data_IF_886892317550
#
_entry.id   IF_886892317550
#
_cell.length_a   1.000
_cell.length_b   1.000
_cell.length_c   1.000
_cell.angle_alpha   90.00
_cell.angle_beta   90.00
_cell.angle_gamma   90.00
#
_symmetry.space_group_name_H-M   'P 1'
#
loop_
_entity.id
_entity.type
_entity.pdbx_description
1 polymer ?
#
# COMPACT_ATOMS: atom_id res chain seq x y z
N UNK A 1 73.14 32.54 16.50
CA UNK A 1 71.90 32.13 15.81
C UNK A 1 71.95 30.84 16.24
N UNK A 2 70.81 29.95 16.82
CA UNK A 2 71.02 28.78 17.42
C UNK A 2 70.63 27.55 16.70
N UNK A 3 71.38 26.24 16.37
CA UNK A 3 70.62 25.17 15.80
C UNK A 3 70.33 24.19 17.18
N UNK A 4 68.70 23.47 17.08
CA UNK A 4 67.87 23.08 17.72
C UNK A 4 68.61 21.40 17.35
N UNK A 5 68.58 21.00 18.35
CA UNK A 5 68.23 19.40 18.04
C UNK A 5 67.19 19.02 19.03
N UNK A 6 66.46 17.44 18.44
CA UNK A 6 65.71 16.62 19.17
C UNK A 6 65.88 15.18 18.21
N UNK A 7 66.39 14.19 18.87
CA UNK A 7 66.33 13.72 20.06
C UNK A 7 65.25 12.54 20.16
N UNK A 8 65.21 11.34 20.18
CA UNK A 8 64.77 9.61 19.84
C UNK A 8 64.23 9.55 21.28
N UNK A 9 63.16 8.90 21.55
CA UNK A 9 63.00 7.80 22.67
C UNK A 9 61.78 6.73 22.52
N UNK A 10 62.20 5.58 22.96
CA UNK A 10 61.79 4.21 22.94
C UNK A 10 60.17 4.19 23.87
N UNK A 11 59.50 3.26 24.11
CA UNK A 11 58.41 2.97 24.41
C UNK A 11 58.34 2.36 25.80
N UNK A 12 56.89 2.51 26.44
CA UNK A 12 56.54 2.09 27.90
C UNK A 12 55.38 1.34 28.04
N UNK A 13 55.89 -0.25 28.85
CA UNK A 13 54.48 -1.04 28.87
C UNK A 13 53.47 -0.89 29.99
N UNK A 14 52.58 -1.71 30.17
CA UNK A 14 51.56 -1.71 31.00
C UNK A 14 50.36 -0.62 31.90
N UNK A 15 49.22 -1.04 31.63
CA UNK A 15 48.95 -1.95 32.81
C UNK A 15 47.35 -2.51 32.60
N UNK A 16 46.90 -3.58 33.21
CA UNK A 16 46.17 -4.38 33.20
C UNK A 16 45.39 -4.31 34.74
N UNK A 17 44.22 -3.85 35.47
CA UNK A 17 43.61 -4.03 36.55
C UNK A 17 41.66 -3.62 36.18
N UNK A 18 40.64 -4.09 36.87
CA UNK A 18 39.87 -5.22 36.83
C UNK A 18 38.35 -5.46 36.71
N UNK A 19 37.56 -6.25 36.42
CA UNK A 19 36.20 -6.83 36.58
C UNK A 19 35.29 -6.15 37.67
N UNK A 20 34.20 -5.49 37.71
CA UNK A 20 33.72 -5.17 38.64
C UNK A 20 32.12 -5.58 38.97
N UNK A 21 31.48 -6.79 38.97
CA UNK A 21 30.67 -8.08 39.61
C UNK A 21 29.82 -7.15 40.41
N UNK A 22 28.95 -6.68 39.41
CA UNK A 22 26.86 -6.27 40.10
C UNK A 22 26.54 -7.65 40.98
N UNK A 23 26.05 -7.47 42.49
CA UNK A 23 25.40 -8.43 43.01
C UNK A 23 23.80 -8.03 43.14
N UNK A 24 23.12 -9.37 42.09
CA UNK A 24 21.61 -8.73 42.46
C UNK A 24 21.29 -9.53 43.71
N UNK A 25 20.61 -9.20 44.80
CA UNK A 25 20.17 -9.64 45.79
C UNK A 25 18.45 -10.39 45.28
N UNK A 26 18.63 -11.87 45.81
CA UNK A 26 17.19 -12.64 45.88
C UNK A 26 16.78 -12.19 46.76
N UNK A 27 15.01 -12.26 46.91
CA UNK A 27 14.10 -12.60 47.80
C UNK A 27 12.74 -12.01 47.49
N UNK A 28 11.62 -12.60 46.86
CA UNK A 28 10.51 -12.77 47.88
C UNK A 28 9.89 -13.88 46.68
N UNK A 29 9.05 -14.93 47.21
CA UNK A 29 8.47 -15.91 46.79
C UNK A 29 7.40 -15.72 47.12
N UNK A 30 6.23 -15.69 46.00
CA UNK A 30 4.85 -15.50 46.69
C UNK A 30 4.72 -16.69 46.48
N UNK A 31 3.88 -17.74 47.25
CA UNK A 31 2.98 -18.75 47.41
C UNK A 31 1.67 -18.95 46.34
N UNK A 32 1.48 -19.93 45.24
CA UNK A 32 0.57 -20.62 45.12
C UNK A 32 0.31 -21.49 45.37
N UNK A 33 -0.93 -21.73 46.25
CA UNK A 33 -0.99 -23.41 46.64
C UNK A 33 -1.79 -23.99 45.27
N UNK A 34 -1.63 -25.21 45.26
CA UNK A 34 -2.74 -25.79 44.17
C UNK A 34 -4.35 -26.10 45.15
N UNK A 35 -5.13 -26.58 44.28
CA UNK A 35 -6.80 -27.42 44.33
C UNK A 35 -6.92 -27.29 43.25
N UNK A 36 -7.05 -28.63 42.71
CA UNK A 36 -8.18 -29.28 42.36
C UNK A 36 -9.21 -29.53 41.51
N UNK A 37 -9.01 -30.84 40.52
CA UNK A 37 -10.12 -31.16 40.47
C UNK A 37 -11.56 -30.78 39.62
N UNK A 38 -12.33 -30.56 38.49
CA UNK A 38 -13.60 -30.46 38.12
C UNK A 38 -13.64 -30.83 36.41
N UNK A 39 -14.37 -31.91 36.05
CA UNK A 39 -14.48 -32.38 34.32
C UNK A 39 -15.22 -31.95 33.80
N UNK A 40 -15.81 -32.14 32.31
CA UNK A 40 -15.37 -31.63 31.37
C UNK A 40 -17.27 -31.01 31.20
N UNK A 41 -17.16 -29.69 30.50
CA UNK A 41 -18.22 -29.33 30.16
C UNK A 41 -18.78 -28.59 29.00
N UNK A 42 -19.69 -28.91 27.99
CA UNK A 42 -19.83 -28.81 26.22
C UNK A 42 -19.51 -28.15 25.28
N UNK A 43 -19.08 -29.10 24.05
CA UNK A 43 -19.56 -27.61 23.09
C UNK A 43 -20.92 -27.58 22.82
N UNK A 44 -21.14 -26.17 22.47
CA UNK A 44 -22.01 -25.91 21.44
C UNK A 44 -22.19 -26.02 19.82
N UNK A 45 -21.96 -26.57 19.17
CA UNK A 45 -22.18 -26.23 17.63
C UNK A 45 -23.40 -24.82 17.19
N UNK A 46 -22.88 -23.77 16.86
CA UNK A 46 -23.61 -22.84 16.58
C UNK A 46 -23.92 -23.16 14.79
N UNK A 47 -25.25 -23.44 14.49
CA UNK A 47 -25.39 -23.53 13.25
C UNK A 47 -25.86 -21.78 12.37
N UNK A 48 -25.20 -21.78 11.21
CA UNK A 48 -25.66 -20.53 10.70
C UNK A 48 -26.95 -20.84 9.96
N UNK A 49 -27.72 -19.42 10.35
CA UNK A 49 -29.05 -19.42 9.97
C UNK A 49 -28.61 -18.20 8.62
N UNK A 50 -29.56 -19.27 7.77
CA UNK A 50 -29.55 -17.82 6.47
C UNK A 50 -30.54 -17.47 6.67
N UNK A 51 -30.76 -15.52 6.16
CA UNK A 51 -31.37 -15.13 6.46
C UNK A 51 -31.48 -14.47 5.07
N UNK A 52 -32.62 -15.35 3.84
CA UNK A 52 -33.09 -14.15 3.17
C UNK A 52 -33.73 -12.72 3.14
N UNK A 53 -32.93 -12.00 2.77
CA UNK A 53 -33.78 -10.47 2.60
C UNK A 53 -33.89 -9.74 1.58
N UNK A 54 -34.83 -8.86 1.11
CA UNK A 54 -35.76 -9.24 0.01
C UNK A 54 -34.94 -8.00 -0.83
N UNK A 55 -34.57 -8.19 -2.21
CA UNK A 55 -34.22 -6.97 -2.99
C UNK A 55 -35.13 -5.42 -3.49
N UNK A 56 -35.34 -4.40 -3.03
CA UNK A 56 -35.82 -3.25 -3.78
C UNK A 56 -35.19 -2.80 -5.25
N UNK A 57 -35.63 -3.31 -6.35
CA UNK A 57 -34.89 -3.08 -7.28
C UNK A 57 -35.71 -1.15 -7.76
N UNK A 58 -34.72 -0.26 -7.67
CA UNK A 58 -35.32 1.33 -8.22
C UNK A 58 -34.38 1.03 -9.94
N UNK A 59 -35.29 1.12 -10.55
CA UNK A 59 -35.42 1.25 -12.09
C UNK A 59 -34.78 2.86 -12.41
N UNK A 60 -33.90 2.99 -13.04
CA UNK A 60 -33.63 4.59 -13.99
C UNK A 60 -33.42 4.06 -15.39
N UNK A 61 -34.26 5.02 -16.03
CA UNK A 61 -34.58 4.57 -17.43
C UNK A 61 -33.49 4.70 -18.46
N UNK A 62 -33.24 3.50 -19.08
CA UNK A 62 -32.53 3.00 -20.57
C UNK A 62 -33.26 4.59 -21.33
N UNK A 63 -33.37 5.01 -22.17
CA UNK A 63 -33.75 5.79 -23.54
C UNK A 63 -33.16 4.95 -25.08
N UNK A 64 -34.38 4.17 -25.23
CA UNK A 64 -33.92 3.52 -26.37
C UNK A 64 -33.91 4.35 -27.80
N UNK A 65 -33.20 3.56 -29.00
CA UNK A 65 -33.19 4.27 -29.61
C UNK A 65 -33.37 2.97 -31.17
N UNK A 66 -34.22 3.24 -31.66
CA UNK A 66 -34.92 1.91 -32.79
C UNK A 66 -34.23 2.55 -34.07
N UNK A 67 -33.15 1.38 -34.98
CA UNK A 67 -32.67 0.94 -36.11
C UNK A 67 -32.93 1.80 -37.01
N UNK A 68 -31.56 1.68 -37.74
CA UNK A 68 -32.20 1.28 -39.68
C UNK A 68 -31.07 0.63 -39.66
N UNK A 69 -30.98 -0.49 -40.81
CA UNK A 69 -29.80 -1.33 -41.31
C UNK A 69 -29.65 -0.86 -42.50
N UNK A 70 -28.76 -1.73 -43.21
CA UNK A 70 -27.78 -1.86 -44.52
C UNK A 70 -27.12 -0.74 -44.86
N UNK A 71 -25.66 -1.07 -45.26
CA UNK A 71 -24.98 -2.25 -46.24
C UNK A 71 -24.14 -1.86 -46.65
N UNK A 72 -23.07 -2.35 -47.02
CA UNK A 72 -22.18 -2.66 -48.54
C UNK A 72 -21.62 -1.30 -48.95
N UNK A 73 -19.82 -0.87 -49.05
CA UNK A 73 -19.64 -1.28 -50.36
C UNK A 73 -18.70 0.29 -50.49
N UNK A 74 -16.97 -0.50 -50.62
CA UNK A 74 -16.22 0.67 -51.07
C UNK A 74 -16.55 1.59 -52.54
N UNK A 75 -15.97 2.84 -52.09
CA UNK A 75 -15.18 3.75 -53.17
C UNK A 75 -14.56 4.83 -53.07
N UNK A 76 -13.57 5.81 -53.02
CA UNK A 76 -13.03 7.19 -53.34
C UNK A 76 -13.32 7.28 -54.46
N UNK A 77 -13.52 8.62 -55.12
CA UNK A 77 -12.70 9.14 -55.72
C UNK A 77 -12.44 10.97 -55.18
N UNK A 78 -11.84 11.28 -55.31
CA UNK A 78 -10.78 12.87 -55.64
C UNK A 78 -11.83 13.49 -56.43
N UNK A 79 -12.04 15.15 -56.16
CA UNK A 79 -11.05 16.14 -57.04
C UNK A 79 -12.06 17.27 -56.74
N UNK A 80 -11.42 18.27 -56.02
CA UNK A 80 -11.74 19.56 -56.70
C UNK A 80 -12.74 20.65 -56.77
N UNK A 81 -12.77 21.67 -56.29
CA UNK A 81 -13.78 22.71 -57.12
C UNK A 81 -14.14 23.98 -55.64
N UNK A 82 -12.79 24.75 -56.09
CA UNK A 82 -13.43 26.38 -55.28
C UNK A 82 -14.29 27.09 -55.78
N UNK A 83 -15.22 27.79 -55.06
CA UNK A 83 -15.96 28.96 -55.45
C UNK A 83 -16.41 30.27 -54.32
N UNK A 84 -16.17 31.36 -54.09
CA UNK A 84 -16.31 32.14 -53.07
C UNK A 84 -17.64 32.70 -53.34
N UNK A 85 -18.73 33.06 -51.87
CA UNK A 85 -19.88 33.52 -51.98
C UNK A 85 -19.85 33.75 -50.46
N UNK A 86 -19.52 35.18 -50.61
CA UNK A 86 -19.76 36.34 -49.21
C UNK A 86 -21.36 36.22 -48.81
N UNK A 87 -22.01 36.63 -47.69
CA UNK A 87 -22.81 37.49 -47.24
C UNK A 87 -22.74 37.26 -45.47
N UNK A 88 -22.31 38.58 -45.08
CA UNK A 88 -22.20 39.10 -44.12
C UNK A 88 -24.26 38.81 -43.54
N UNK A 89 -24.49 38.03 -42.14
CA UNK A 89 -25.92 38.32 -41.21
C UNK A 89 -25.06 38.88 -40.00
N UNK A 90 -24.76 39.86 -39.30
CA UNK A 90 -25.09 40.38 -37.99
C UNK A 90 -26.89 40.33 -37.45
N UNK A 91 -26.50 39.27 -36.35
CA UNK A 91 -27.71 39.37 -35.40
C UNK A 91 -27.60 39.89 -34.24
N UNK A 92 -27.38 40.69 -33.59
CA UNK A 92 -27.18 41.14 -32.38
C UNK A 92 -28.10 40.64 -30.86
N UNK A 93 -27.60 40.36 -30.11
CA UNK A 93 -28.23 40.51 -28.34
C UNK A 93 -28.91 39.17 -27.95
N UNK A 94 -28.74 38.28 -26.95
CA UNK A 94 -28.61 38.80 -25.99
C UNK A 94 -28.09 38.32 -24.67
N UNK A 95 -27.32 38.74 -23.69
CA UNK A 95 -26.89 38.28 -21.64
C UNK A 95 -28.27 37.44 -21.53
N UNK A 96 -27.60 36.36 -21.52
CA UNK A 96 -28.13 35.58 -20.73
C UNK A 96 -27.24 35.11 -19.72
N UNK A 97 -27.14 35.48 -18.00
CA UNK A 97 -26.40 34.97 -16.81
C UNK A 97 -26.53 34.01 -17.20
N UNK A 98 -26.34 32.91 -17.87
CA UNK A 98 -26.58 31.71 -17.53
C UNK A 98 -26.03 30.95 -16.13
N UNK A 99 -27.23 30.40 -15.15
CA UNK A 99 -26.82 29.75 -13.86
C UNK A 99 -26.02 29.18 -14.11
N UNK A 100 -24.86 28.95 -13.72
CA UNK A 100 -23.64 27.94 -13.52
C UNK A 100 -24.40 26.69 -12.77
N UNK A 101 -24.69 25.88 -13.55
CA UNK A 101 -25.17 24.36 -13.12
C UNK A 101 -23.84 24.32 -12.11
N UNK A 102 -23.81 24.30 -10.66
CA UNK A 102 -23.16 23.86 -9.91
C UNK A 102 -23.52 22.07 -10.14
N UNK A 103 -22.94 21.48 -10.43
CA UNK A 103 -23.31 19.96 -11.01
C UNK A 103 -22.60 19.67 -9.36
N UNK A 104 -24.15 19.03 -8.43
CA UNK A 104 -24.52 18.43 -7.47
C UNK A 104 -23.28 17.34 -7.64
N UNK A 105 -21.82 17.58 -6.87
CA UNK A 105 -21.06 16.77 -6.60
C UNK A 105 -21.77 15.17 -6.38
N UNK A 106 -21.24 13.90 -7.28
CA UNK A 106 -21.72 12.44 -7.41
C UNK A 106 -20.63 12.46 -6.08
N UNK A 107 -22.00 10.98 -5.36
CA UNK A 107 -21.45 10.23 -4.43
C UNK A 107 -20.54 10.37 -3.09
N UNK A 108 -20.61 11.55 -2.10
CA UNK A 108 -19.56 11.52 -1.12
C UNK A 108 -18.36 11.92 -1.34
N UNK A 109 -17.19 11.74 -0.37
CA UNK A 109 -16.18 12.86 -0.61
C UNK A 109 -14.87 12.13 -1.16
N UNK A 110 -14.21 12.76 -2.15
CA UNK A 110 -13.76 12.14 -3.09
C UNK A 110 -12.48 11.35 -2.44
N UNK A 111 -12.11 10.40 -3.26
CA UNK A 111 -10.99 9.46 -2.51
C UNK A 111 -9.73 10.23 -3.54
N UNK A 112 -8.29 10.26 -2.52
CA UNK A 112 -6.97 10.33 -2.66
C UNK A 112 -5.84 9.36 -2.73
N UNK A 113 -6.21 8.67 -3.34
CA UNK A 113 -4.74 7.44 -2.58
C UNK A 113 -3.25 8.17 -3.37
N UNK A 114 -2.54 7.98 -2.31
CA UNK A 114 -1.62 8.84 -2.20
C UNK A 114 -0.14 7.43 -1.83
N UNK A 115 0.22 7.30 -3.18
CA UNK A 115 1.59 6.46 -3.35
C UNK A 115 2.94 6.79 -2.82
N UNK A 116 4.21 6.47 -2.28
CA UNK A 116 5.37 7.00 -2.06
C UNK A 116 5.77 7.77 -3.50
N UNK A 117 5.70 6.54 -4.66
CA UNK A 117 6.64 7.11 -5.82
C UNK A 117 7.71 6.12 -6.13
N UNK A 118 8.53 6.39 -6.84
CA UNK A 118 9.57 5.39 -7.64
C UNK A 118 9.82 6.17 -9.13
N UNK A 119 11.55 5.77 -9.43
CA UNK A 119 11.79 6.43 -10.26
C UNK A 119 11.81 5.30 -11.48
N UNK A 120 11.26 4.12 -10.89
CA UNK A 120 11.23 2.59 -11.25
C UNK A 120 9.53 2.75 -12.53
N UNK A 121 9.15 3.01 -13.37
CA UNK A 121 8.43 3.47 -14.34
C UNK A 121 7.10 1.89 -13.99
N UNK A 122 8.14 0.39 -13.66
CA UNK A 122 6.98 -0.24 -13.49
C UNK A 122 6.19 -0.13 -12.03
N UNK A 123 7.02 0.61 -11.11
CA UNK A 123 6.17 1.14 -9.83
C UNK A 123 4.96 1.80 -10.30
N UNK A 124 4.69 2.97 -10.63
CA UNK A 124 4.17 3.63 -11.32
C UNK A 124 2.75 3.58 -11.99
N UNK A 125 3.16 2.13 -13.19
CA UNK A 125 2.16 1.58 -13.91
C UNK A 125 1.74 0.05 -12.99
N UNK A 126 2.00 -0.29 -12.03
CA UNK A 126 1.60 -1.47 -10.90
C UNK A 126 0.43 -0.65 -9.88
N UNK A 127 0.75 0.55 -9.48
CA UNK A 127 0.21 1.27 -8.45
C UNK A 127 -0.99 2.38 -9.36
N UNK A 128 -1.00 2.81 -10.51
CA UNK A 128 -2.01 2.80 -11.77
C UNK A 128 -2.84 1.78 -11.86
N UNK A 129 -2.67 0.55 -12.16
CA UNK A 129 -3.38 -0.72 -11.87
C UNK A 129 -4.05 -0.92 -10.49
N UNK A 130 -4.10 -0.07 -9.72
CA UNK A 130 -4.22 -0.44 -8.44
C UNK A 130 -5.05 0.06 -8.19
N UNK A 131 -4.77 1.61 -8.47
CA UNK A 131 -6.20 2.72 -8.08
C UNK A 131 -7.23 2.58 -9.02
N UNK A 132 -7.10 2.02 -10.45
CA UNK A 132 -7.90 1.65 -11.52
C UNK A 132 -9.14 0.42 -10.60
N UNK A 133 -8.37 -0.44 -10.06
CA UNK A 133 -9.42 -1.59 -9.37
C UNK A 133 -9.94 -0.80 -7.87
N UNK A 134 -9.06 0.11 -7.31
CA UNK A 134 -10.09 1.01 -6.44
C UNK A 134 -11.71 1.45 -7.10
N UNK A 135 -11.25 2.02 -8.03
CA UNK A 135 -12.40 3.05 -8.41
C UNK A 135 -13.12 1.99 -9.04
N UNK A 136 -13.01 1.05 -9.80
CA UNK A 136 -13.78 -0.06 -10.18
C UNK A 136 -14.87 -0.27 -9.43
N UNK A 137 -13.91 -0.67 -8.16
CA UNK A 137 -15.19 -1.22 -7.16
C UNK A 137 -16.33 -0.23 -6.56
N UNK A 138 -15.76 0.99 -7.04
CA UNK A 138 -16.95 2.14 -6.44
C UNK A 138 -16.84 3.29 -7.87
N UNK A 139 -17.74 3.07 -8.72
CA UNK A 139 -18.10 4.30 -9.74
C UNK A 139 -17.87 5.40 -9.60
N UNK A 140 -19.03 5.56 -8.40
CA UNK A 140 -19.70 6.39 -7.93
C UNK A 140 -18.76 7.96 -6.73
N UNK A 141 -17.37 7.45 -6.61
CA UNK A 141 -17.22 8.20 -5.83
C UNK A 141 -15.58 8.25 -6.60
N UNK A 142 -15.53 9.65 -6.60
CA UNK A 142 -13.84 10.36 -7.78
C UNK A 142 -12.62 9.59 -7.02
N UNK A 143 -11.63 8.89 -7.49
CA UNK A 143 -11.00 7.84 -6.76
C UNK A 143 -9.72 8.72 -7.97
N UNK A 144 -8.39 9.52 -7.23
CA UNK A 144 -7.65 10.23 -7.58
C UNK A 144 -6.35 9.36 -7.60
N UNK A 145 -5.30 9.07 -8.35
CA UNK A 145 -3.62 8.80 -7.72
C UNK A 145 -3.23 10.17 -7.42
N UNK A 146 -2.23 10.05 -6.28
CA UNK A 146 -0.99 10.91 -6.49
C UNK A 146 -0.09 10.49 -5.53
N UNK A 147 1.16 11.06 -5.99
CA UNK A 147 2.72 10.46 -5.72
C UNK A 147 2.62 11.28 -4.44
N UNK A 148 3.53 11.06 -3.67
CA UNK A 148 4.57 12.12 -2.35
C UNK A 148 5.77 12.64 -2.96
N UNK A 149 6.83 11.46 -3.79
CA UNK A 149 7.74 12.09 -4.91
C UNK A 149 7.99 11.14 -5.84
N UNK A 150 9.10 11.91 -6.37
CA UNK A 150 9.39 10.33 -8.10
C UNK A 150 8.50 10.93 -8.89
N UNK A 151 7.28 10.23 -9.09
CA UNK A 151 6.79 11.01 -10.20
C UNK A 151 4.63 12.01 -10.11
N UNK A 152 4.35 12.19 -11.43
CA UNK A 152 3.46 13.15 -10.99
C UNK A 152 2.18 12.09 -11.55
N UNK A 153 1.31 12.81 -10.77
CA UNK A 153 0.87 14.20 -10.44
C UNK A 153 1.04 13.64 -8.94
N UNK A 154 1.80 15.23 -8.67
CA UNK A 154 1.82 15.35 -7.18
C UNK A 154 0.62 15.29 -5.77
N UNK A 155 0.94 15.25 -4.47
CA UNK A 155 -0.48 14.79 -3.72
C UNK A 155 -1.20 16.69 -4.18
N UNK A 156 -0.03 18.17 -3.99
CA UNK A 156 -1.00 19.36 -4.30
C UNK A 156 -1.12 19.16 -5.63
N UNK A 157 -0.75 18.93 -6.81
CA UNK A 157 -1.77 18.74 -8.00
C UNK A 157 -2.53 18.32 -7.94
N UNK A 158 -3.29 16.92 -7.49
CA UNK A 158 -4.34 16.12 -7.08
C UNK A 158 -5.52 17.22 -6.01
N UNK A 159 -4.74 17.43 -4.91
CA UNK A 159 -5.80 18.61 -4.07
C UNK A 159 -6.50 19.55 -4.70
N UNK A 160 -5.18 20.33 -5.85
CA UNK A 160 -5.66 21.81 -6.24
C UNK A 160 -6.94 21.09 -7.13
N UNK A 161 -6.74 20.17 -8.29
CA UNK A 161 -7.42 19.65 -9.31
C UNK A 161 -8.84 18.98 -8.57
N UNK A 162 -8.79 18.67 -7.61
CA UNK A 162 -10.20 18.07 -7.06
C UNK A 162 -10.47 19.31 -6.31
N UNK A 163 -10.23 20.54 -5.47
CA UNK A 163 -10.52 21.74 -4.96
C UNK A 163 -11.05 22.46 -6.03
N UNK A 164 -10.64 22.54 -7.65
CA UNK A 164 -11.35 23.39 -8.56
C UNK A 164 -12.37 22.55 -9.30
N UNK A 165 -12.49 21.31 -9.23
CA UNK A 165 -14.05 20.45 -9.28
C UNK A 165 -14.91 20.27 -8.77
N UNK A 166 -14.50 21.48 -7.63
CA UNK A 166 -15.80 21.91 -6.43
C UNK A 166 -15.71 21.27 -5.70
N UNK A 167 -15.33 20.29 -4.90
CA UNK A 167 -15.50 19.34 -3.75
C UNK A 167 -15.22 19.88 -2.77
N UNK A 168 -16.36 19.70 -1.47
CA UNK A 168 -16.04 19.68 -0.45
C UNK A 168 -14.97 18.79 1.02
N UNK A 169 -14.96 18.12 0.18
CA UNK A 169 -14.30 17.00 1.27
C UNK A 169 -13.47 16.13 0.09
N UNK A 170 -12.31 15.66 0.74
CA UNK A 170 -11.71 14.89 0.06
C UNK A 170 -10.96 14.01 1.14
N UNK A 171 -11.02 12.63 1.18
CA UNK A 171 -10.40 11.89 1.97
C UNK A 171 -8.82 11.05 1.32
N UNK A 172 -7.96 11.43 2.09
CA UNK A 172 -6.79 10.70 1.25
C UNK A 172 -6.49 9.86 1.92
N UNK A 173 -5.78 8.66 1.22
CA UNK A 173 -6.00 7.33 1.82
C UNK A 173 -4.25 6.72 1.19
N UNK A 174 -3.09 7.00 1.70
CA UNK A 174 -2.17 6.46 1.91
C UNK A 174 -1.96 4.90 1.60
N UNK A 175 -1.25 4.92 0.21
CA UNK A 175 -0.96 3.28 -0.26
C UNK A 175 -0.06 2.74 0.20
N UNK A 176 0.27 2.79 1.79
CA UNK A 176 1.77 2.47 2.50
C UNK A 176 1.47 1.06 3.40
N UNK A 177 2.23 0.15 3.18
CA UNK A 177 2.46 -1.05 3.95
C UNK A 177 3.11 -0.92 5.23
N UNK A 178 4.15 0.18 5.68
CA UNK A 178 4.67 0.46 6.54
C UNK A 178 4.48 1.91 7.10
N UNK A 179 4.56 1.59 8.18
CA UNK A 179 4.86 3.85 9.22
C UNK A 179 6.23 4.19 8.34
N UNK A 180 6.82 4.25 7.47
CA UNK A 180 7.68 4.19 6.92
C UNK A 180 7.36 6.29 7.39
N UNK A 181 8.43 6.55 8.22
CA UNK A 181 8.38 7.89 8.82
C UNK A 181 8.12 8.58 8.15
N UNK A 182 8.86 9.22 6.98
CA UNK A 182 8.20 10.17 6.02
C UNK A 182 6.60 10.25 5.45
N UNK A 183 5.65 9.22 5.60
CA UNK A 183 4.33 9.13 5.43
C UNK A 183 3.32 9.92 7.17
N UNK A 184 4.12 10.11 7.99
CA UNK A 184 3.61 10.38 9.22
C UNK A 184 3.99 11.71 9.38
N UNK A 185 4.97 12.18 8.81
CA UNK A 185 5.84 13.76 8.93
C UNK A 185 5.54 14.78 7.54
N UNK A 186 5.69 14.22 6.33
CA UNK A 186 5.54 14.61 5.07
C UNK A 186 4.21 15.27 4.83
N UNK A 187 3.41 13.75 4.59
CA UNK A 187 1.84 13.74 4.49
C UNK A 187 1.10 15.16 5.06
N UNK A 188 0.93 14.71 6.52
CA UNK A 188 0.17 15.94 7.28
C UNK A 188 0.77 17.29 7.06
N UNK A 189 1.94 17.32 6.96
CA UNK A 189 2.17 18.79 6.49
C UNK A 189 1.85 19.50 5.15
N UNK A 190 1.78 18.64 4.08
CA UNK A 190 1.19 18.96 2.53
C UNK A 190 0.06 19.36 2.87
N UNK A 191 -0.79 18.06 3.59
CA UNK A 191 -2.21 18.55 3.24
C UNK A 191 -2.52 19.65 4.51
N UNK A 192 -1.75 19.94 5.04
CA UNK A 192 -2.06 21.49 6.13
C UNK A 192 -1.73 22.73 5.41
N UNK A 193 -0.61 22.74 4.07
CA UNK A 193 -0.56 23.52 3.41
C UNK A 193 -1.14 23.56 1.91
N UNK A 194 -2.11 21.96 2.00
CA UNK A 194 -2.77 22.84 0.47
C UNK A 194 -4.23 22.96 1.13
N UNK A 195 -4.97 22.52 3.00
CA UNK A 195 -5.79 22.78 3.35
C UNK A 195 -6.08 25.20 3.35
N UNK A 196 -5.15 25.12 3.82
CA UNK A 196 -4.68 26.56 3.89
C UNK A 196 -5.17 27.42 2.44
N UNK A 197 -4.58 26.38 1.41
CA UNK A 197 -4.55 27.41 -0.10
C UNK A 197 -6.11 27.04 -0.44
N UNK A 198 -6.74 26.00 0.26
CA UNK A 198 -8.20 25.65 0.15
C UNK A 198 -9.13 25.64 0.76
N UNK A 199 -9.46 26.59 1.60
CA UNK A 199 -10.31 26.59 3.12
C UNK A 199 -11.74 26.08 2.91
N UNK A 200 -12.53 25.91 0.98
CA UNK A 200 -13.90 25.09 1.06
C UNK A 200 -13.54 23.92 1.25
N UNK A 201 -12.62 22.77 0.79
CA UNK A 201 -12.18 21.84 0.55
C UNK A 201 -11.43 21.16 2.17
N UNK A 202 -11.91 20.33 2.60
CA UNK A 202 -12.14 19.57 3.88
C UNK A 202 -11.18 18.67 3.38
N UNK A 203 -9.77 18.04 3.92
CA UNK A 203 -9.09 17.10 3.48
C UNK A 203 -8.83 15.97 4.92
N UNK A 204 -9.39 14.81 4.85
CA UNK A 204 -9.20 13.90 6.57
C UNK A 204 -8.27 12.93 5.80
N UNK A 205 -7.27 12.72 6.37
CA UNK A 205 -6.31 11.69 6.01
C UNK A 205 -6.21 10.10 6.86
N UNK A 206 -6.68 9.83 6.20
CA UNK A 206 -7.11 8.20 6.66
C UNK A 206 -5.79 7.35 7.18
N UNK A 207 -5.87 6.20 7.60
CA UNK A 207 -4.63 5.36 7.91
C UNK A 207 -4.45 4.65 6.81
N UNK A 208 -2.96 4.78 6.98
CA UNK A 208 -1.89 3.63 5.91
C UNK A 208 -2.53 2.22 6.05
N UNK A 209 -2.24 1.59 5.02
CA UNK A 209 -2.48 -0.01 4.76
C UNK A 209 -2.11 -1.06 5.56
N UNK A 210 -0.65 -0.73 6.07
CA UNK A 210 -0.25 -1.44 7.08
C UNK A 210 -0.19 -2.85 6.88
N UNK A 211 0.13 -3.39 8.15
CA UNK A 211 0.24 -5.13 8.10
C UNK A 211 -1.20 -5.60 8.60
N UNK A 212 -2.32 -5.36 7.47
CA UNK A 212 -3.64 -6.04 7.49
C UNK A 212 -3.30 -7.27 7.43
N UNK A 213 -4.36 -8.12 7.88
CA UNK A 213 -4.09 -9.49 7.35
C UNK A 213 -4.38 -10.39 6.21
N UNK A 214 -5.24 -8.90 5.82
CA UNK A 214 -5.89 -9.68 4.25
C UNK A 214 -4.36 -8.85 3.64
N UNK A 215 -3.42 -8.39 3.47
CA UNK A 215 -2.32 -8.21 2.83
C UNK A 215 -1.48 -9.04 2.96
N UNK A 216 -1.08 -10.07 4.20
CA UNK A 216 -0.78 -11.15 4.45
C UNK A 216 -0.62 -12.49 3.76
N UNK A 217 -2.55 -12.39 3.69
CA UNK A 217 -3.12 -13.39 2.66
C UNK A 217 -3.04 -13.48 1.38
N UNK A 218 -2.78 -12.16 1.17
CA UNK A 218 -2.73 -11.37 -0.72
C UNK A 218 -0.76 -11.80 -0.77
N UNK A 219 0.04 -11.87 0.07
CA UNK A 219 1.43 -12.39 -0.05
C UNK A 219 1.54 -13.87 0.16
N UNK A 220 0.62 -14.44 0.94
CA UNK A 220 0.58 -16.15 0.75
C UNK A 220 0.12 -16.29 -0.37
N UNK A 221 -1.05 -15.92 -0.98
CA UNK A 221 -1.73 -16.35 -2.51
C UNK A 221 -0.71 -15.97 -3.49
N UNK A 222 0.39 -14.93 -3.59
CA UNK A 222 1.66 -14.77 -4.49
C UNK A 222 2.61 -16.23 -4.13
N UNK A 223 2.99 -16.52 -3.12
CA UNK A 223 3.64 -17.45 -2.16
C UNK A 223 3.01 -18.66 -3.25
N UNK A 224 1.88 -18.84 -3.13
CA UNK A 224 1.00 -20.44 -3.94
C UNK A 224 0.91 -20.10 -5.12
N UNK A 225 1.11 -19.34 -6.36
CA UNK A 225 0.89 -18.82 -7.36
C UNK A 225 2.51 -19.07 -7.75
N UNK A 226 3.71 -18.93 -7.44
CA UNK A 226 4.59 -19.11 -7.62
C UNK A 226 4.93 -20.85 -7.18
N UNK A 227 4.55 -21.32 -6.05
CA UNK A 227 4.98 -22.08 -5.69
C UNK A 227 3.98 -23.50 -6.71
N UNK A 228 2.54 -22.83 -7.21
CA UNK A 228 2.29 -23.96 -8.01
C UNK A 228 2.66 -23.94 -9.55
N UNK A 229 3.41 -22.95 -9.76
CA UNK A 229 4.21 -23.09 -10.98
C UNK A 229 5.54 -23.75 -10.97
N UNK A 230 5.86 -24.61 -9.77
CA UNK A 230 6.70 -25.39 -9.19
C UNK A 230 6.35 -26.72 -8.81
N UNK A 231 6.81 -27.73 -9.79
CA UNK A 231 6.45 -29.50 -8.89
C UNK A 231 7.70 -29.46 -7.47
N UNK A 232 6.70 -29.00 -6.59
CA UNK A 232 7.57 -29.62 -5.25
C UNK A 232 7.38 -30.78 -5.10
N UNK A 233 8.17 -31.87 -4.99
CA UNK A 233 8.24 -32.74 -4.48
C UNK A 233 7.36 -32.66 -2.87
N UNK A 234 6.18 -33.67 -2.62
CA UNK A 234 5.41 -33.59 -1.32
C UNK A 234 6.46 -33.49 0.16
N UNK A 235 7.37 -34.06 0.21
CA UNK A 235 8.97 -34.49 1.22
C UNK A 235 9.52 -32.96 1.25
N UNK A 236 9.75 -32.41 0.36
CA UNK A 236 10.40 -31.19 0.77
C UNK A 236 9.76 -30.05 1.60
N UNK A 237 10.49 -29.55 2.63
CA UNK A 237 10.13 -28.56 3.90
C UNK A 237 10.56 -26.63 2.77
N UNK A 238 9.45 -26.44 2.69
CA UNK A 238 9.44 -25.41 2.30
C UNK A 238 9.47 -23.96 3.21
N UNK A 239 10.79 -23.06 2.87
CA UNK A 239 11.09 -22.13 3.56
C UNK A 239 10.39 -21.01 3.37
N UNK A 240 10.05 -19.89 3.68
CA UNK A 240 9.51 -18.56 3.20
C UNK A 240 10.64 -17.32 3.89
N UNK A 241 11.11 -16.45 2.98
CA UNK A 241 11.59 -15.25 3.42
C UNK A 241 11.02 -14.16 2.75
N UNK A 242 10.19 -13.71 3.65
CA UNK A 242 9.20 -12.74 3.57
C UNK A 242 10.34 -10.98 3.61
N UNK A 243 10.35 -10.56 2.30
CA UNK A 243 11.36 -9.21 2.20
C UNK A 243 10.75 -8.36 1.99
N UNK A 244 11.08 -7.14 2.91
CA UNK A 244 10.93 -5.70 3.01
C UNK A 244 11.60 -4.79 2.69
N UNK A 245 11.28 -3.47 2.82
CA UNK A 245 12.55 -2.60 2.12
C UNK A 245 13.53 -2.25 3.54
N UNK A 246 12.87 -1.75 4.54
CA UNK A 246 13.73 -1.83 5.45
C UNK A 246 13.96 -0.59 5.64
N UNK A 247 13.98 0.19 7.60
CA UNK A 247 14.13 1.09 7.59
C UNK A 247 15.03 1.67 8.75
N UNK A 248 15.76 3.07 8.76
CA UNK A 248 16.51 3.16 9.81
C UNK A 248 15.96 3.58 11.06
N UNK A 249 14.63 3.31 11.18
CA UNK A 249 13.96 2.95 12.90
C UNK A 249 13.97 1.69 13.04
N UNK A 250 14.98 1.12 14.01
CA UNK A 250 14.52 -0.24 14.44
C UNK A 250 13.21 -0.57 14.59
N UNK A 251 12.37 0.50 15.64
CA UNK A 251 10.85 -0.14 16.27
C UNK A 251 10.28 -0.17 14.72
N UNK A 252 10.34 0.19 13.88
CA UNK A 252 9.58 0.08 12.69
C UNK A 252 9.74 -1.19 11.74
N UNK A 253 11.22 -1.44 11.96
CA UNK A 253 11.90 -3.03 11.24
C UNK A 253 10.84 -4.03 12.20
N UNK A 254 11.02 -3.93 13.97
CA UNK A 254 10.52 -4.67 14.45
C UNK A 254 9.07 -5.04 14.11
N UNK A 255 8.09 -4.02 13.93
CA UNK A 255 6.79 -4.41 13.49
C UNK A 255 6.76 -4.76 12.34
N UNK A 256 7.05 -4.61 11.53
CA UNK A 256 7.55 -5.22 10.07
C UNK A 256 7.67 -6.85 9.83
N UNK A 257 8.75 -7.15 10.79
CA UNK A 257 8.82 -8.49 11.07
C UNK A 257 7.76 -9.33 12.22
N UNK A 258 6.84 -8.25 12.25
CA UNK A 258 5.81 -9.12 12.59
C UNK A 258 4.77 -10.01 11.20
N UNK A 259 4.84 -9.47 10.37
CA UNK A 259 4.45 -9.94 8.60
C UNK A 259 4.96 -11.38 8.67
N UNK A 260 6.53 -11.62 8.78
CA UNK A 260 6.96 -12.76 8.68
C UNK A 260 6.08 -13.84 9.71
N UNK A 261 6.22 -13.46 10.97
CA UNK A 261 5.72 -14.13 12.06
C UNK A 261 3.72 -14.25 12.25
N UNK A 262 3.35 -13.64 11.58
CA UNK A 262 1.77 -13.85 11.29
C UNK A 262 1.81 -14.66 9.96
N UNK A 263 2.42 -14.67 8.89
CA UNK A 263 2.42 -15.75 8.05
C UNK A 263 3.25 -17.21 8.20
N UNK A 264 4.02 -17.27 9.23
CA UNK A 264 3.94 -18.54 9.86
C UNK A 264 3.03 -18.66 10.31
N UNK A 265 1.92 -18.39 11.61
CA UNK A 265 0.95 -18.59 11.47
C UNK A 265 0.08 -19.10 11.12
N UNK A 266 -0.02 -18.22 9.70
CA UNK A 266 -1.01 -18.40 8.89
C UNK A 266 -1.27 -20.00 7.94
N UNK A 267 0.65 -20.40 7.84
CA UNK A 267 0.66 -21.31 7.14
C UNK A 267 1.44 -22.31 7.32
N UNK A 268 1.81 -22.52 8.67
CA UNK A 268 3.00 -23.67 9.07
C UNK A 268 4.35 -23.73 8.34
N UNK A 269 4.58 -22.96 7.62
CA UNK A 269 5.74 -22.84 6.85
C UNK A 269 6.63 -21.97 7.72
N UNK A 270 8.14 -22.49 7.59
CA UNK A 270 9.02 -21.86 7.92
C UNK A 270 9.57 -20.20 7.70
N UNK A 271 9.29 -19.34 8.25
CA UNK A 271 9.33 -17.66 7.84
C UNK A 271 10.63 -17.10 8.16
N UNK A 272 11.39 -16.51 7.54
CA UNK A 272 11.85 -15.59 8.26
C UNK A 272 11.62 -13.79 7.41
N UNK A 273 12.13 -12.68 8.33
CA UNK A 273 12.13 -11.96 7.83
C UNK A 273 13.52 -11.74 7.17
N UNK A 274 13.64 -10.94 6.05
CA UNK A 274 14.68 -9.72 5.32
C UNK A 274 14.50 -8.53 5.17
N UNK A 275 15.51 -8.12 4.79
CA UNK A 275 15.46 -6.20 4.47
C UNK A 275 16.34 -5.69 3.09
N UNK A 276 15.84 -5.60 2.15
CA UNK A 276 16.73 -4.71 1.35
C UNK A 276 17.82 -3.72 1.63
N UNK A 277 17.34 -3.29 2.60
CA UNK A 277 18.30 -2.13 2.70
C UNK A 277 18.73 -2.06 4.40
N UNK A 278 18.71 -3.32 5.03
CA UNK A 278 19.45 -2.95 6.51
C UNK A 278 19.54 -4.43 6.43
N UNK A 279 19.31 -4.89 8.23
CA UNK A 279 19.80 -6.37 8.60
C UNK A 279 18.42 -6.85 8.88
N UNK A 280 18.14 -8.29 9.06
CA UNK A 280 18.77 -8.90 8.40
C UNK A 280 18.70 -9.23 6.81
N UNK A 281 19.56 -9.49 5.89
CA UNK A 281 20.10 -9.64 4.57
C UNK A 281 18.96 -10.73 4.31
N UNK A 282 18.64 -10.70 2.81
CA UNK A 282 18.33 -12.08 1.87
C UNK A 282 19.33 -12.73 1.93
N UNK A 283 20.46 -12.91 2.26
CA UNK A 283 21.08 -14.01 2.08
C UNK A 283 21.25 -14.66 3.83
N UNK A 284 21.07 -13.96 5.02
CA UNK A 284 21.33 -14.62 6.10
C UNK A 284 19.87 -14.95 6.59
N UNK A 285 18.67 -14.54 5.95
CA UNK A 285 17.12 -15.28 6.22
C UNK A 285 17.32 -16.73 5.39
N UNK A 286 18.07 -16.23 4.35
CA UNK A 286 18.19 -18.39 3.50
C UNK A 286 18.67 -18.82 4.34
N UNK A 287 20.12 -18.52 4.73
CA UNK A 287 21.16 -19.53 6.27
C UNK A 287 20.10 -19.94 6.90
N UNK A 288 19.34 -18.86 7.77
CA UNK A 288 18.52 -19.29 8.98
C UNK A 288 17.61 -20.28 8.61
N UNK A 289 16.83 -19.70 7.08
CA UNK A 289 15.97 -20.85 6.68
C UNK A 289 16.09 -22.09 6.50
N UNK A 290 17.63 -22.24 6.19
CA UNK A 290 18.22 -23.58 5.73
C UNK A 290 18.83 -24.24 7.38
N UNK A 291 19.21 -23.66 8.22
CA UNK A 291 19.79 -23.99 9.61
C UNK A 291 18.48 -24.55 10.35
N UNK A 292 17.00 -24.09 9.76
CA UNK A 292 16.39 -24.42 10.79
C UNK A 292 15.61 -25.96 9.57
N UNK A 293 15.83 -26.57 8.79
CA UNK A 293 15.87 -27.43 7.73
C UNK A 293 14.82 -27.21 6.88
N UNK A 294 14.77 -25.98 6.19
CA UNK A 294 14.52 -25.60 4.86
C UNK A 294 15.17 -26.97 3.65
N UNK A 295 14.44 -26.97 2.85
CA UNK A 295 15.20 -28.23 1.84
C UNK A 295 14.73 -26.74 0.54
N UNK A 296 13.59 -25.93 0.49
CA UNK A 296 13.53 -25.34 -0.54
C UNK A 296 13.06 -23.65 0.05
N UNK A 297 13.48 -22.12 -0.91
CA UNK A 297 13.35 -21.40 0.06
C UNK A 297 12.57 -20.84 -1.28
N UNK A 298 11.86 -19.56 -0.74
CA UNK A 298 11.04 -19.02 -1.63
C UNK A 298 11.27 -17.24 -1.35
N UNK A 299 11.21 -16.59 -1.95
CA UNK A 299 11.39 -15.21 -1.02
C UNK A 299 9.67 -14.70 -1.67
N UNK A 300 8.92 -13.80 -0.59
CA UNK A 300 8.00 -13.51 -0.54
C UNK A 300 8.12 -12.10 -0.19
N UNK A 301 7.68 -11.27 -1.16
CA UNK A 301 8.48 -9.58 -1.46
C UNK A 301 6.90 -8.79 -0.65
N UNK A 302 7.17 -8.37 0.15
CA UNK A 302 6.39 -7.14 1.42
C UNK A 302 6.23 -5.72 0.62
N UNK A 303 5.87 -5.92 -0.64
CA UNK A 303 6.04 -4.74 -1.74
C UNK A 303 4.85 -4.37 -2.65
N UNK A 304 3.98 -3.55 -2.87
CA UNK A 304 2.98 -3.01 -3.52
C UNK A 304 3.26 -3.05 -4.80
N UNK A 305 4.65 -2.67 -4.90
CA UNK A 305 5.07 -2.70 -7.04
C UNK A 305 6.40 -2.65 -6.68
N UNK A 306 7.15 -3.46 -8.28
CA UNK A 306 8.34 -4.08 -8.48
C UNK A 306 9.45 -2.54 -8.39
N UNK A 307 10.48 -2.99 -8.42
CA UNK A 307 11.48 -1.99 -8.91
C UNK A 307 12.98 -2.57 -8.04
N UNK A 308 13.64 -1.08 -8.00
CA UNK A 308 14.76 -1.45 -7.86
C UNK A 308 15.49 -1.94 -6.79
N UNK A 309 14.73 -2.07 -5.70
CA UNK A 309 14.78 -2.96 -4.25
C UNK A 309 14.21 -4.12 -4.68
N UNK A 310 13.31 -4.89 -5.24
CA UNK A 310 12.68 -6.37 -5.76
C UNK A 310 13.89 -6.72 -6.61
N UNK A 311 14.71 -5.71 -7.91
CA UNK A 311 15.56 -6.24 -8.59
C UNK A 311 16.84 -6.75 -7.91
N UNK A 312 17.17 -5.92 -6.65
CA UNK A 312 18.55 -6.68 -6.28
C UNK A 312 18.21 -7.15 -5.10
N UNK A 313 17.06 -7.86 -4.69
CA UNK A 313 16.82 -9.06 -3.79
C UNK A 313 16.61 -10.02 -4.71
N UNK A 314 16.54 -10.07 -6.22
CA UNK A 314 16.58 -10.81 -7.05
C UNK A 314 18.06 -11.30 -7.68
N UNK A 315 18.90 -10.33 -7.79
CA UNK A 315 20.67 -10.23 -7.81
C UNK A 315 20.90 -10.54 -6.46
N UNK A 316 20.66 -10.39 -5.41
CA UNK A 316 21.02 -11.78 -4.64
C UNK A 316 20.81 -12.48 -4.03
N UNK A 317 19.99 -13.24 -4.70
CA UNK A 317 19.54 -14.64 -4.84
C UNK A 317 18.65 -15.33 -6.12
N UNK A 318 19.60 -15.57 -7.31
CA UNK A 318 19.26 -15.79 -8.40
C UNK A 318 18.74 -17.25 -8.76
N UNK A 319 19.25 -18.17 -7.20
CA UNK A 319 18.99 -19.62 -8.07
C UNK A 319 17.40 -19.68 -6.71
N UNK A 320 16.79 -18.88 -6.28
CA UNK A 320 15.80 -18.83 -5.74
C UNK A 320 14.82 -18.29 -6.28
N UNK A 321 13.21 -19.17 -5.53
CA UNK A 321 12.00 -18.56 -6.47
C UNK A 321 11.69 -17.10 -5.87
N UNK A 322 11.26 -16.37 -6.68
CA UNK A 322 10.94 -15.20 -5.87
C UNK A 322 9.79 -14.69 -6.43
N UNK A 323 8.35 -14.49 -5.34
CA UNK A 323 6.79 -14.69 -5.31
C UNK A 323 6.94 -13.15 -6.15
N UNK A 324 5.74 -12.87 -7.08
CA UNK A 324 5.67 -11.39 -7.48
C UNK A 324 5.16 -10.37 -6.45
N UNK A 325 5.12 -9.44 -6.27
CA UNK A 325 4.40 -8.13 -5.29
C UNK A 325 2.76 -8.46 -5.64
N UNK A 326 2.95 -7.98 -4.13
CA UNK A 326 1.20 -7.97 -3.50
C UNK A 326 0.66 -7.19 -5.26
N UNK A 327 0.99 -6.29 -5.39
CA UNK A 327 0.49 -5.46 -7.20
C UNK A 327 -1.18 -5.20 -6.98
N UNK A 328 -1.96 -5.53 -8.14
CA UNK A 328 -3.00 -5.86 -8.24
C UNK A 328 -3.54 -7.11 -7.26
N UNK A 329 -4.51 -6.92 -6.51
CA UNK A 329 -5.08 -7.58 -5.44
C UNK A 329 -6.33 -7.14 -5.32
N UNK A 330 -7.51 -7.69 -4.74
CA UNK A 330 -9.04 -7.44 -4.56
C UNK A 330 -9.09 -6.93 -3.38
N UNK A 331 -7.91 -7.56 -2.39
CA UNK A 331 -7.65 -7.18 -0.66
C UNK A 331 -7.30 -5.72 -0.98
N UNK A 332 -6.86 -5.42 -1.28
CA UNK A 332 -6.17 -3.74 -1.69
C UNK A 332 -7.41 -2.81 -1.53
N UNK A 333 -8.39 -3.20 -2.58
CA UNK A 333 -9.57 -2.40 -3.01
C UNK A 333 -10.12 -2.54 -1.24
N UNK A 334 -10.79 -3.49 -0.92
CA UNK A 334 -11.69 -3.80 0.28
C UNK A 334 -10.33 -3.11 1.56
N UNK A 335 -9.32 -3.06 1.81
CA UNK A 335 -8.58 -2.39 2.49
C UNK A 335 -8.99 -0.72 2.34
N UNK A 336 -8.90 -0.51 1.60
CA UNK A 336 -8.65 0.80 1.04
C UNK A 336 -9.96 1.74 1.12
N UNK A 337 -10.73 0.84 0.68
CA UNK A 337 -12.70 1.39 1.13
C UNK A 337 -12.84 1.48 2.85
N UNK A 338 -12.32 0.09 3.29
CA UNK A 338 -12.72 0.41 4.46
C UNK A 338 -11.76 1.62 5.29
N UNK A 339 -10.45 1.97 4.70
CA UNK A 339 -9.82 2.85 5.31
C UNK A 339 -10.86 4.39 5.21
N UNK A 340 -11.37 4.50 3.92
CA UNK A 340 -12.27 5.77 3.40
C UNK A 340 -12.87 5.96 4.32
N UNK A 341 -14.18 4.29 4.34
CA UNK A 341 -15.53 4.63 4.85
C UNK A 341 -15.12 5.23 6.48
N UNK A 342 -14.44 4.07 7.07
CA UNK A 342 -13.52 4.59 8.58
C UNK A 342 -13.70 6.23 8.50
N UNK A 343 -12.73 6.58 7.92
CA UNK A 343 -12.23 8.28 7.69
C UNK A 343 -13.92 9.19 7.24
N UNK A 344 -14.61 8.66 6.98
CA UNK A 344 -15.61 9.61 6.18
C UNK A 344 -16.41 9.41 7.72
N UNK A 345 -17.12 8.13 8.43
CA UNK A 345 -17.68 8.32 9.69
C UNK A 345 -16.67 9.29 10.91
N UNK A 346 -15.51 9.23 11.13
CA UNK A 346 -15.34 9.79 12.44
C UNK A 346 -15.48 11.77 11.56
N UNK A 347 -15.46 11.71 10.41
CA UNK A 347 -15.66 13.51 10.51
C UNK A 347 -17.17 13.65 10.76
N UNK A 348 -18.37 12.82 10.52
CA UNK A 348 -19.31 13.24 10.55
C UNK A 348 -19.59 13.04 12.06
N UNK A 349 -19.00 11.72 12.89
CA UNK A 349 -19.33 11.70 14.35
C UNK A 349 -18.21 13.16 15.24
N UNK A 350 -17.57 14.02 14.31
CA UNK A 350 -16.81 15.25 15.12
C UNK A 350 -17.45 16.71 14.62
N UNK A 351 -18.55 16.18 14.00
CA UNK A 351 -19.64 17.56 13.25
C UNK A 351 -20.87 17.42 13.78
N UNK A 352 -21.42 16.31 14.67
CA UNK A 352 -22.06 16.41 15.10
C UNK A 352 -22.24 16.61 16.99
#
# INVERSE_FOLDING_TARGET
MNPSGTANSRPVAAEVVPDASVRLDAKKRVDVRRGATGSPETVPTRTRHANRGQATETRCAASEAVSARDGAGVATPSLDGVVLGSRARQVTALSEVGSVAIARSCGGPALIAVAHGSRDPRSAATVAAVVADIAAARPGVDVRLAFLDLNAPSVEQVVDAVARQGHSHAVVVPLLLGSAFHARVDLPGMLAAAQARHPQLRLTQAEVLGPDGRLIDAVWDRVTEAVGGVRYSGDKRLGIAVAAVGSSSPAANVRTAGVARRLAALTGHRTEICYATTEPSLPQAISRLRARGADEILVAPWFLAPGLLTDRLITAAPDVVHASVIGPHPALAEIVWDRYDAAVANTLTMSA
#
